data_IF_583792290379
#
_entry.id   IF_583792290379
#
_cell.length_a   1.000
_cell.length_b   1.000
_cell.length_c   1.000
_cell.angle_alpha   90.00
_cell.angle_beta   90.00
_cell.angle_gamma   90.00
#
_symmetry.space_group_name_H-M   'P 1'
#
loop_
_entity.id
_entity.type
_entity.pdbx_description
1 polymer ?
#
# COMPACT_ATOMS: atom_id res chain seq x y z
N UNK A 1 6.49 -49.03 -0.45
CA UNK A 1 5.33 -48.30 -0.22
C UNK A 1 5.19 -46.65 0.34
N UNK A 2 4.71 -45.92 -0.47
CA UNK A 2 4.80 -44.58 -0.02
C UNK A 2 3.28 -44.68 1.34
N UNK A 3 3.60 -43.22 2.01
CA UNK A 3 3.45 -41.75 1.67
C UNK A 3 4.03 -40.77 2.53
N UNK A 4 4.98 -40.05 1.72
CA UNK A 4 3.91 -38.23 1.14
C UNK A 4 3.48 -37.65 3.06
N UNK A 5 3.75 -36.76 3.50
CA UNK A 5 3.58 -35.83 4.19
C UNK A 5 4.20 -34.37 4.64
N UNK A 6 3.78 -33.46 3.74
CA UNK A 6 3.43 -31.87 3.87
C UNK A 6 4.93 -31.13 4.33
N UNK A 7 4.81 -30.14 2.89
CA UNK A 7 5.88 -29.12 2.67
C UNK A 7 5.45 -28.06 3.80
N UNK A 8 6.47 -27.15 3.98
CA UNK A 8 6.82 -26.30 5.05
C UNK A 8 5.81 -25.00 5.45
N UNK A 9 5.72 -24.73 6.25
CA UNK A 9 4.79 -23.57 7.37
C UNK A 9 5.09 -23.11 8.51
N UNK A 10 6.07 -22.47 8.73
CA UNK A 10 6.49 -21.52 9.80
C UNK A 10 7.18 -20.06 9.03
N UNK A 11 6.71 -19.50 8.42
CA UNK A 11 6.82 -17.87 8.20
C UNK A 11 5.78 -17.06 8.86
N UNK A 12 5.90 -17.29 10.15
CA UNK A 12 4.95 -16.44 11.09
C UNK A 12 5.59 -15.77 12.12
N UNK A 13 6.59 -15.42 12.18
CA UNK A 13 7.38 -14.43 13.36
C UNK A 13 7.19 -13.06 13.28
N UNK A 14 6.68 -12.41 12.92
CA UNK A 14 6.25 -11.28 13.10
C UNK A 14 6.27 -10.21 14.45
N UNK A 15 7.68 -11.08 15.29
CA UNK A 15 7.60 -9.96 16.24
C UNK A 15 7.94 -8.47 16.61
N UNK A 16 6.68 -7.84 16.51
CA UNK A 16 7.06 -6.65 16.79
C UNK A 16 6.53 -6.15 17.97
N UNK A 17 7.82 -5.73 18.46
CA UNK A 17 7.70 -5.37 19.80
C UNK A 17 6.91 -3.82 19.94
N UNK A 18 6.53 -4.03 21.52
CA UNK A 18 6.00 -2.64 22.42
C UNK A 18 6.83 -2.40 22.80
N UNK A 19 7.54 -1.25 22.56
CA UNK A 19 8.98 -0.69 23.45
C UNK A 19 8.40 1.09 23.34
N UNK A 20 7.67 1.10 24.02
CA UNK A 20 8.29 3.06 24.43
C UNK A 20 8.22 4.03 23.55
N UNK A 21 7.93 5.09 23.82
CA UNK A 21 8.07 6.45 24.06
C UNK A 21 7.91 7.05 23.01
N UNK A 22 6.98 7.78 22.42
CA UNK A 22 6.68 9.29 21.12
C UNK A 22 7.13 9.24 20.03
N UNK A 23 6.04 8.40 19.34
CA UNK A 23 5.58 9.40 17.96
C UNK A 23 4.94 9.18 17.61
N UNK A 24 3.85 9.95 17.56
CA UNK A 24 2.01 9.84 17.25
C UNK A 24 2.41 9.30 15.59
N UNK A 25 1.51 8.13 15.41
CA UNK A 25 1.25 8.05 13.42
C UNK A 25 2.57 6.59 12.56
N UNK A 26 2.33 5.54 13.09
CA UNK A 26 2.43 4.54 12.35
C UNK A 26 1.32 3.98 11.25
N UNK A 27 0.12 5.20 11.60
CA UNK A 27 -0.95 4.92 10.54
C UNK A 27 -0.96 5.21 9.50
N UNK A 28 -0.27 6.65 9.61
CA UNK A 28 -0.37 7.18 8.43
C UNK A 28 0.73 6.91 7.44
N UNK A 29 1.70 6.62 7.36
CA UNK A 29 2.95 6.01 6.67
C UNK A 29 2.06 4.37 6.42
N UNK A 30 1.62 3.75 6.86
CA UNK A 30 0.73 2.75 6.50
C UNK A 30 -0.07 2.74 5.74
N UNK A 31 -1.22 3.46 5.59
CA UNK A 31 -1.90 4.29 4.38
C UNK A 31 -1.26 4.42 3.00
N UNK A 32 -0.35 4.87 3.19
CA UNK A 32 0.49 5.82 1.85
C UNK A 32 0.93 4.27 1.29
N UNK A 33 1.82 3.68 2.72
CA UNK A 33 2.48 2.35 1.48
C UNK A 33 1.55 1.79 1.21
N UNK A 34 0.31 1.07 1.63
CA UNK A 34 -0.39 0.03 1.48
C UNK A 34 -0.83 0.44 -0.38
N UNK A 35 -1.55 1.78 -0.22
CA UNK A 35 -1.40 2.90 -1.60
C UNK A 35 -0.61 2.46 -2.86
N UNK A 36 0.86 3.07 -2.09
CA UNK A 36 2.10 2.49 -3.31
C UNK A 36 1.99 1.18 -3.61
N UNK A 37 1.68 0.08 -2.59
CA UNK A 37 2.26 -1.51 -2.62
C UNK A 37 0.74 -1.71 -3.99
N UNK A 38 -0.25 -1.09 -3.54
CA UNK A 38 -1.63 -1.53 -4.44
C UNK A 38 -1.04 -1.01 -6.22
N UNK A 39 -0.49 0.21 -6.72
CA UNK A 39 -0.08 0.79 -7.54
C UNK A 39 1.02 -0.09 -8.04
N UNK A 40 1.96 -0.35 -7.25
CA UNK A 40 3.34 -1.26 -7.78
C UNK A 40 2.11 -2.82 -8.73
N UNK A 41 1.20 -3.01 -7.59
CA UNK A 41 0.84 -4.35 -8.36
C UNK A 41 -0.23 -4.16 -9.36
N UNK A 42 -0.70 -2.91 -9.48
CA UNK A 42 -2.16 -2.96 -10.45
C UNK A 42 -1.56 -1.73 -11.52
N UNK A 43 -0.81 -0.50 -11.35
CA UNK A 43 -0.38 0.07 -11.93
C UNK A 43 1.38 0.54 -11.95
N UNK A 44 1.84 -0.30 -11.90
CA UNK A 44 3.54 -0.62 -12.26
C UNK A 44 4.14 0.89 -13.28
N UNK A 45 3.43 1.28 -14.02
CA UNK A 45 3.47 2.29 -15.01
C UNK A 45 3.33 3.66 -14.14
N UNK A 46 2.80 3.59 -13.26
CA UNK A 46 2.50 4.82 -12.31
C UNK A 46 2.71 4.81 -10.67
N UNK A 47 4.42 4.29 -11.23
CA UNK A 47 4.88 3.94 -9.14
C UNK A 47 5.68 5.54 -9.43
N UNK A 48 6.23 5.79 -10.05
CA UNK A 48 7.00 7.35 -10.02
C UNK A 48 5.92 8.01 -10.12
N UNK A 49 5.59 8.53 -9.15
CA UNK A 49 4.42 9.64 -8.38
C UNK A 49 3.96 8.98 -7.53
N UNK A 50 4.03 7.54 -7.34
CA UNK A 50 2.55 7.10 -6.37
C UNK A 50 2.43 8.06 -4.92
N UNK A 51 3.63 8.05 -4.32
CA UNK A 51 3.62 8.98 -3.12
C UNK A 51 3.11 9.76 -3.06
N UNK A 52 3.38 10.38 -3.87
CA UNK A 52 3.21 11.60 -3.60
C UNK A 52 1.84 11.64 -3.78
N UNK A 53 0.79 10.71 -4.75
CA UNK A 53 -1.04 10.81 -5.22
C UNK A 53 -1.50 10.27 -3.73
N UNK A 54 -0.44 9.32 -3.44
CA UNK A 54 -1.27 8.34 -2.54
C UNK A 54 -1.22 9.01 -0.90
N UNK A 55 -0.17 10.68 -0.93
CA UNK A 55 -0.39 11.13 0.23
C UNK A 55 -1.26 12.04 0.10
N UNK A 56 -1.82 12.27 -0.46
CA UNK A 56 -3.18 13.34 -1.29
C UNK A 56 -4.38 12.74 -1.24
N UNK A 57 -4.46 11.79 -1.16
CA UNK A 57 -5.47 10.43 -0.72
C UNK A 57 -5.69 10.12 1.19
N UNK A 58 -4.23 9.99 1.27
CA UNK A 58 -3.87 9.99 2.86
C UNK A 58 -4.43 11.38 3.37
N UNK A 59 -4.40 12.33 2.90
CA UNK A 59 -4.84 13.59 3.38
C UNK A 59 -6.33 14.00 3.14
N UNK A 60 -7.11 12.92 2.66
CA UNK A 60 -8.42 13.33 2.31
C UNK A 60 -8.46 13.74 1.03
N UNK A 61 -7.28 13.72 0.20
CA UNK A 61 -7.98 14.82 -1.39
C UNK A 61 -7.85 13.23 -2.18
N UNK A 62 -8.67 12.74 -2.19
CA UNK A 62 -9.21 11.53 -3.09
C UNK A 62 -8.92 11.73 -4.82
N UNK A 63 -9.40 13.29 -5.11
CA UNK A 63 -9.63 14.10 -6.44
C UNK A 63 -8.35 14.06 -6.80
N UNK A 64 -7.69 15.41 -6.26
CA UNK A 64 -5.71 14.97 -6.42
C UNK A 64 -5.23 13.86 -6.63
N UNK A 65 -5.22 12.77 -5.52
CA UNK A 65 -4.75 11.50 -5.59
C UNK A 65 -5.49 10.75 -7.40
N UNK A 66 -6.05 10.70 -7.82
CA UNK A 66 -6.78 10.04 -8.79
C UNK A 66 -6.24 10.56 -10.10
N UNK A 67 -6.37 12.33 -10.13
CA UNK A 67 -5.80 12.84 -11.33
C UNK A 67 -4.25 12.61 -11.18
N UNK A 68 -3.73 12.83 -10.08
CA UNK A 68 -2.40 12.80 -10.21
C UNK A 68 -1.66 11.04 -10.89
N UNK A 69 -2.43 9.96 -10.25
CA UNK A 69 -2.08 8.46 -10.19
C UNK A 69 -2.59 8.47 -12.01
N UNK A 70 -3.62 8.79 -12.75
CA UNK A 70 -4.19 8.84 -13.88
C UNK A 70 -2.79 9.20 -14.57
N UNK A 71 -2.24 10.53 -14.27
CA UNK A 71 -1.65 11.85 -14.98
C UNK A 71 -0.24 10.81 -15.15
N UNK A 72 0.26 10.00 -14.11
CA UNK A 72 1.77 8.71 -14.56
C UNK A 72 1.07 7.70 -14.90
N UNK A 73 -0.23 7.30 -15.38
CA UNK A 73 -0.48 6.58 -16.16
C UNK A 73 -1.17 5.37 -15.67
N UNK A 74 -1.74 5.09 -14.39
CA UNK A 74 -2.81 4.49 -13.40
C UNK A 74 -4.07 4.29 -14.31
N UNK A 75 -5.00 3.44 -14.66
CA UNK A 75 -5.95 3.50 -14.94
C UNK A 75 -7.13 4.09 -14.11
N UNK A 76 -8.16 4.71 -14.26
CA UNK A 76 -8.88 5.01 -13.41
C UNK A 76 -9.43 4.60 -12.52
N UNK A 77 -9.82 3.07 -12.19
CA UNK A 77 -10.01 2.21 -11.85
C UNK A 77 -8.74 1.90 -10.51
N UNK A 78 -7.98 1.97 -11.15
CA UNK A 78 -6.77 1.38 -10.30
C UNK A 78 -6.72 2.49 -9.48
N UNK A 79 -6.55 3.76 -9.89
CA UNK A 79 -5.67 5.28 -9.37
C UNK A 79 -7.40 5.53 -8.13
N UNK A 80 -8.08 4.85 -8.42
CA UNK A 80 -9.87 5.27 -7.30
C UNK A 80 -9.33 4.27 -6.20
N UNK A 81 -9.20 2.88 -6.65
CA UNK A 81 -9.02 1.92 -5.36
C UNK A 81 -7.99 2.08 -4.56
N UNK A 82 -6.62 2.36 -5.46
CA UNK A 82 -5.31 2.75 -4.57
C UNK A 82 -5.66 3.78 -3.66
N UNK A 83 -6.01 4.87 -4.26
CA UNK A 83 -6.65 6.37 -3.25
C UNK A 83 -7.18 5.96 -1.88
N UNK A 84 -8.65 5.00 -2.39
CA UNK A 84 -9.41 4.79 -1.11
C UNK A 84 -8.50 3.36 -0.39
N UNK A 85 -7.63 3.19 -0.77
CA UNK A 85 -6.73 2.17 0.49
C UNK A 85 -5.69 2.72 1.17
N UNK A 86 -5.54 4.41 0.89
CA UNK A 86 -4.70 5.41 1.24
C UNK A 86 -5.75 6.06 2.68
N UNK A 87 -7.15 6.03 2.75
CA UNK A 87 -8.09 6.66 3.44
C UNK A 87 -8.27 5.98 4.59
#
# INVERSE_FOLDING_TARGET
MRPSTRIPGILAGLALVLGGAVVAAPSAHADVKACEQYVAQHAPKATDGAGEACYQGYIGNLTSCNASLVAVGASKDAAQSACEASR
#
